data_IF_115117857686
#
_entry.id   IF_115117857686
#
_cell.length_a   1.000
_cell.length_b   1.000
_cell.length_c   1.000
_cell.angle_alpha   90.00
_cell.angle_beta   90.00
_cell.angle_gamma   90.00
#
_symmetry.space_group_name_H-M   'P 1'
#
loop_
_entity.id
_entity.type
_entity.pdbx_description
1 polymer ?
#
# COMPACT_ATOMS: atom_id res chain seq x y z
N UNK A 1 13.63 10.97 -15.34
CA UNK A 1 13.70 9.64 -14.50
C UNK A 1 12.66 8.86 -14.92
N UNK A 2 12.60 7.45 -14.51
CA UNK A 2 11.58 6.85 -15.30
C UNK A 2 11.24 6.21 -13.79
N UNK A 3 10.08 5.82 -13.15
CA UNK A 3 9.55 4.96 -12.29
C UNK A 3 9.69 3.30 -12.22
N UNK A 4 10.13 2.28 -11.86
CA UNK A 4 9.98 0.97 -11.90
C UNK A 4 8.59 0.85 -10.93
N UNK A 5 7.62 0.59 -11.70
CA UNK A 5 6.36 -0.42 -11.27
C UNK A 5 7.00 -1.15 -9.63
N UNK A 6 7.46 -2.07 -9.96
CA UNK A 6 7.71 -3.04 -9.03
C UNK A 6 8.70 -2.30 -8.05
N UNK A 7 9.45 -1.52 -8.14
CA UNK A 7 10.37 -0.85 -6.70
C UNK A 7 9.21 -0.28 -6.16
N UNK A 8 8.39 0.52 -6.35
CA UNK A 8 7.35 1.02 -5.81
C UNK A 8 6.16 0.53 -5.22
N UNK A 9 6.06 -0.54 -5.62
CA UNK A 9 4.52 -1.43 -5.34
C UNK A 9 4.20 -1.70 -3.93
N UNK A 10 5.03 -1.83 -2.87
CA UNK A 10 4.96 -2.51 -1.82
C UNK A 10 4.54 -0.82 -0.65
N UNK A 11 4.90 0.16 -1.25
CA UNK A 11 4.94 2.05 -0.31
C UNK A 11 3.17 1.52 -0.39
N UNK A 12 2.03 1.13 -1.13
CA UNK A 12 1.21 1.29 -1.10
C UNK A 12 0.11 0.45 -0.46
N UNK A 13 1.15 -0.69 0.26
CA UNK A 13 0.90 -1.75 1.01
C UNK A 13 -0.31 -0.72 2.31
N UNK A 14 -1.36 -0.80 3.04
CA UNK A 14 -2.16 -0.21 3.84
C UNK A 14 -3.12 -1.06 4.91
N UNK A 15 -2.79 -0.60 5.98
CA UNK A 15 -3.65 -1.52 6.95
C UNK A 15 -4.76 -0.77 7.72
N UNK A 16 -6.21 -0.64 7.12
CA UNK A 16 -6.68 0.31 7.57
C UNK A 16 -7.14 0.16 9.47
N UNK A 17 -7.01 -1.21 9.90
CA UNK A 17 -6.83 -1.70 11.39
C UNK A 17 -5.64 -0.72 12.31
N UNK A 18 -4.69 -0.06 12.00
CA UNK A 18 -3.94 1.00 12.38
C UNK A 18 -4.77 2.28 12.51
N UNK A 19 -5.89 2.60 11.78
CA UNK A 19 -6.87 3.60 12.02
C UNK A 19 -5.79 4.92 11.79
N UNK A 20 -4.80 5.27 10.88
CA UNK A 20 -3.75 6.14 10.69
C UNK A 20 -4.21 6.82 9.92
N UNK A 21 -4.56 8.17 10.34
CA UNK A 21 -4.86 9.46 9.21
C UNK A 21 -4.06 10.42 8.79
N UNK A 22 -3.18 10.33 8.68
CA UNK A 22 -2.29 10.70 7.36
C UNK A 22 -1.24 9.29 6.55
N UNK A 23 -0.57 10.07 5.49
CA UNK A 23 0.17 9.27 4.94
C UNK A 23 1.35 9.29 5.00
N UNK A 24 1.94 7.85 5.13
CA UNK A 24 3.09 7.43 5.26
C UNK A 24 4.15 7.82 4.38
N UNK A 25 3.44 7.66 2.98
CA UNK A 25 4.59 7.83 2.17
C UNK A 25 4.14 8.99 0.90
N UNK A 26 4.94 9.97 0.56
CA UNK A 26 5.17 10.97 -0.28
C UNK A 26 5.96 10.72 -1.65
N UNK A 27 5.48 11.34 -2.57
CA UNK A 27 6.34 10.52 -3.74
C UNK A 27 7.31 12.39 -4.21
N UNK A 28 8.40 12.50 -4.84
CA UNK A 28 9.21 13.55 -5.40
C UNK A 28 9.44 13.45 -6.32
N UNK A 29 8.28 14.21 -7.43
CA UNK A 29 8.34 13.64 -8.26
C UNK A 29 10.06 14.54 -9.35
N UNK A 30 10.41 15.46 -8.63
CA UNK A 30 11.77 15.90 -9.13
C UNK A 30 12.98 15.06 -9.05
N UNK A 31 12.83 14.12 -7.55
CA UNK A 31 13.88 13.36 -7.39
C UNK A 31 13.61 11.60 -7.75
N UNK A 32 12.23 11.54 -8.19
CA UNK A 32 11.59 10.20 -8.68
C UNK A 32 11.70 9.39 -7.43
N UNK A 33 11.45 9.63 -6.15
CA UNK A 33 11.65 8.83 -4.86
C UNK A 33 10.69 9.31 -3.95
N UNK A 34 10.08 8.01 -3.23
CA UNK A 34 9.36 7.90 -2.16
C UNK A 34 10.02 8.31 -0.84
N UNK A 35 9.60 9.32 -0.05
CA UNK A 35 9.76 9.94 1.27
C UNK A 35 9.00 9.96 2.05
N UNK A 36 9.30 9.34 3.22
CA UNK A 36 8.41 9.15 4.70
C UNK A 36 7.79 10.45 5.19
N UNK A 37 6.97 10.38 5.54
CA UNK A 37 5.58 11.38 6.00
C UNK A 37 6.69 12.35 7.41
N UNK A 38 7.36 11.51 8.10
CA UNK A 38 8.27 11.89 9.23
C UNK A 38 9.67 13.02 8.41
N UNK A 39 9.92 12.94 7.48
CA UNK A 39 11.21 13.50 7.19
C UNK A 39 10.24 14.03 6.27
N UNK A 40 9.56 14.36 5.38
CA UNK A 40 8.73 15.39 4.86
C UNK A 40 8.19 16.13 6.03
N UNK A 41 7.58 16.10 6.85
CA UNK A 41 7.28 16.89 8.45
C UNK A 41 8.58 17.69 8.94
N UNK A 42 9.81 17.17 8.25
CA UNK A 42 10.55 17.65 8.91
C UNK A 42 11.39 18.72 7.69
N UNK A 43 11.24 18.37 6.53
CA UNK A 43 11.73 19.31 5.58
C UNK A 43 10.76 20.63 4.80
N UNK A 44 9.16 19.97 5.34
CA UNK A 44 8.54 21.32 5.59
C UNK A 44 7.99 22.11 6.92
N UNK A 45 8.71 21.86 8.16
CA UNK A 45 8.53 22.19 9.25
C UNK A 45 6.96 22.37 9.77
N UNK A 46 6.41 21.16 9.95
CA UNK A 46 5.15 20.92 10.24
C UNK A 46 4.78 19.33 10.49
N UNK A 47 3.44 19.34 10.98
CA UNK A 47 3.23 17.92 11.65
C UNK A 47 2.96 17.58 10.35
N UNK A 48 3.16 15.51 10.59
CA UNK A 48 2.73 14.90 9.81
C UNK A 48 0.85 14.58 9.21
N UNK A 49 -0.27 15.22 10.24
CA UNK A 49 -1.23 15.50 9.97
C UNK A 49 -1.61 16.74 9.12
N UNK A 50 -0.59 17.88 9.13
CA UNK A 50 -0.67 18.91 8.20
C UNK A 50 -0.37 18.95 6.97
N UNK A 51 0.38 17.77 6.75
CA UNK A 51 1.33 18.04 5.49
C UNK A 51 0.33 18.05 4.36
N UNK A 52 -0.78 17.45 4.00
CA UNK A 52 -1.52 17.61 2.84
C UNK A 52 -2.19 19.52 2.72
N UNK A 53 -2.39 19.67 3.81
CA UNK A 53 -2.34 21.19 3.57
C UNK A 53 -1.06 22.60 3.23
N UNK A 54 -0.26 21.68 4.04
CA UNK A 54 0.92 22.55 3.28
C UNK A 54 1.57 22.53 2.25
N UNK A 55 1.35 21.06 1.52
CA UNK A 55 1.84 20.31 0.33
C UNK A 55 1.21 21.05 -0.48
N UNK A 56 -0.07 21.32 -0.50
CA UNK A 56 -1.47 21.80 -1.50
C UNK A 56 -1.18 23.16 -1.73
N UNK A 57 -0.52 24.35 -1.37
CA UNK A 57 0.59 25.44 -1.33
C UNK A 57 1.50 25.16 -1.84
N UNK A 58 2.04 24.07 -2.30
CA UNK A 58 3.24 24.15 -3.03
C UNK A 58 3.16 24.05 -4.40
N UNK A 59 4.00 23.60 -5.67
CA UNK A 59 4.13 23.80 -6.53
C UNK A 59 3.65 22.33 -7.65
N UNK A 60 3.09 21.81 -6.67
CA UNK A 60 2.61 20.12 -7.79
C UNK A 60 3.73 19.28 -7.26
N UNK A 61 5.07 19.17 -6.90
CA UNK A 61 5.85 18.49 -6.99
C UNK A 61 6.22 16.84 -6.34
N UNK A 62 5.20 17.25 -5.26
CA UNK A 62 4.96 15.97 -3.85
C UNK A 62 3.48 15.27 -3.95
N UNK A 63 3.39 14.21 -3.98
CA UNK A 63 2.32 13.55 -4.34
C UNK A 63 1.87 12.52 -3.32
N UNK A 64 1.19 12.22 -2.79
CA UNK A 64 0.84 11.47 -1.76
C UNK A 64 0.90 9.45 -2.43
N UNK A 65 1.05 8.97 -1.71
CA UNK A 65 1.25 7.64 -2.49
C UNK A 65 -0.05 7.18 -2.29
N UNK A 66 -0.73 6.26 -3.62
CA UNK A 66 -1.30 5.25 -3.42
C UNK A 66 -1.80 4.24 -2.09
N UNK A 67 -2.81 3.83 -2.06
CA UNK A 67 -2.98 2.91 -1.22
C UNK A 67 -3.93 1.58 -1.89
N UNK A 68 -3.63 0.11 -1.34
CA UNK A 68 -4.12 -0.88 -1.30
C UNK A 68 -4.53 -1.73 0.18
N UNK A 69 -5.73 -1.50 0.25
CA UNK A 69 -6.29 -2.01 1.52
C UNK A 69 -5.43 -4.08 1.66
N UNK A 70 -4.92 -3.72 2.06
CA UNK A 70 -4.58 -5.31 2.29
C UNK A 70 -5.50 -6.24 3.08
N UNK A 71 -6.05 -6.16 4.30
CA UNK A 71 -6.51 -7.48 4.78
C UNK A 71 -7.71 -7.31 3.66
N UNK A 72 -8.50 -6.15 2.67
CA UNK A 72 -9.43 -6.94 2.03
C UNK A 72 -8.96 -7.78 1.15
N UNK A 73 -7.96 -7.47 0.49
CA UNK A 73 -6.88 -8.34 -0.72
C UNK A 73 -6.53 -9.68 0.04
N UNK A 74 -6.39 -9.73 1.25
CA UNK A 74 -5.91 -10.96 1.82
C UNK A 74 -7.46 -11.81 2.24
N UNK A 75 -8.77 -11.09 2.19
CA UNK A 75 -9.70 -11.91 2.02
C UNK A 75 -10.63 -12.48 0.66
N UNK A 76 -10.05 -11.07 -0.34
CA UNK A 76 -10.20 -11.84 -1.48
C UNK A 76 -9.57 -13.23 -1.86
N UNK A 77 -8.38 -12.94 -1.61
CA UNK A 77 -7.51 -14.31 -1.78
C UNK A 77 -7.51 -15.31 -1.98
N UNK A 78 -8.40 -15.51 0.34
CA UNK A 78 -8.64 -16.14 0.87
C UNK A 78 -10.16 -16.87 0.41
N UNK A 79 -10.83 -16.39 -0.48
CA UNK A 79 -12.03 -16.76 -1.58
C UNK A 79 -11.93 -17.55 -2.13
N UNK A 80 -10.51 -17.20 -3.15
CA UNK A 80 -10.64 -17.54 -4.47
C UNK A 80 -9.93 -19.02 -4.01
N UNK A 81 -8.47 -19.01 -3.15
CA UNK A 81 -7.58 -20.21 -3.08
C UNK A 81 -7.35 -20.83 -1.22
N UNK A 82 -8.51 -20.67 -0.64
CA UNK A 82 -7.98 -21.54 0.21
C UNK A 82 -9.90 -22.35 0.19
N UNK A 83 -9.72 -23.13 1.62
CA UNK A 83 -10.69 -23.85 1.24
C UNK A 83 -11.93 -23.01 1.88
N UNK A 84 -13.00 -23.15 1.49
CA UNK A 84 -14.50 -22.71 2.15
C UNK A 84 -14.32 -22.04 3.72
N UNK A 85 -14.15 -23.49 4.40
CA UNK A 85 -13.82 -23.29 5.94
C UNK A 85 -13.15 -22.03 6.62
N UNK A 86 -11.49 -22.38 5.92
CA UNK A 86 -10.59 -21.74 6.27
C UNK A 86 -11.10 -19.65 5.92
N UNK A 87 -11.48 -19.63 4.74
CA UNK A 87 -11.93 -19.00 4.30
C UNK A 87 -13.20 -18.00 4.89
N UNK A 88 -14.63 -19.03 5.47
CA UNK A 88 -15.27 -18.91 6.54
C UNK A 88 -14.83 -18.18 7.92
N UNK A 89 -14.01 -18.98 8.61
CA UNK A 89 -13.38 -18.74 9.67
C UNK A 89 -12.57 -17.32 9.60
N UNK A 90 -12.05 -16.92 8.80
CA UNK A 90 -11.23 -15.26 8.63
C UNK A 90 -12.42 -14.55 8.44
N UNK A 91 -13.29 -14.44 7.78
CA UNK A 91 -14.16 -13.55 7.68
C UNK A 91 -14.87 -13.23 9.14
N UNK A 92 -15.14 -14.48 10.14
CA UNK A 92 -15.69 -13.84 10.98
C UNK A 92 -14.55 -12.85 12.35
N UNK A 93 -13.51 -13.20 12.19
CA UNK A 93 -12.62 -12.52 12.90
C UNK A 93 -12.28 -10.54 12.69
N UNK A 94 -12.07 -10.33 13.56
CA UNK A 94 -11.92 -8.53 13.46
C UNK A 94 -10.62 -8.31 12.54
N UNK A 95 -10.39 -7.08 11.87
CA UNK A 95 -9.39 -7.40 10.91
C UNK A 95 -8.03 -7.52 11.46
N UNK A 96 -7.79 -7.06 12.23
CA UNK A 96 -6.15 -7.45 12.66
C UNK A 96 -5.82 -8.60 13.27
N UNK A 97 -6.86 -9.77 13.71
CA UNK A 97 -7.01 -10.74 14.07
C UNK A 97 -7.01 -11.52 12.59
N UNK A 98 -8.10 -11.48 12.08
CA UNK A 98 -7.77 -12.01 10.05
C UNK A 98 -6.48 -11.69 10.04
N UNK A 99 -5.49 -10.88 9.77
CA UNK A 99 -4.72 -10.66 9.21
C UNK A 99 -3.56 -11.74 9.58
N UNK A 100 -3.27 -11.46 10.65
CA UNK A 100 -2.64 -12.99 12.11
C UNK A 100 -3.13 -13.96 11.38
N UNK A 101 -3.82 -14.28 11.48
CA UNK A 101 -4.66 -16.00 11.24
C UNK A 101 -4.56 -16.12 9.19
N UNK A 102 -4.56 -15.48 8.84
CA UNK A 102 -4.46 -15.14 7.25
C UNK A 102 -2.93 -15.77 7.17
N UNK A 103 -1.85 -14.81 7.53
CA UNK A 103 -0.59 -15.27 7.44
C UNK A 103 0.06 -16.53 7.84
N UNK A 104 -0.68 -16.69 9.38
CA UNK A 104 -0.53 -18.18 10.04
C UNK A 104 -1.14 -19.57 8.52
N UNK A 105 -2.36 -19.07 8.34
CA UNK A 105 -2.72 -20.33 7.51
C UNK A 105 -1.29 -20.91 6.09
N UNK A 106 -1.44 -18.88 5.51
CA UNK A 106 -0.44 -18.93 4.53
C UNK A 106 0.72 -19.91 4.48
N UNK A 107 1.22 -19.79 5.71
CA UNK A 107 3.07 -20.01 6.21
C UNK A 107 2.28 -22.13 6.47
N UNK A 108 1.82 -22.06 6.99
CA UNK A 108 1.16 -23.37 7.29
C UNK A 108 1.40 -24.54 5.77
N UNK A 109 0.65 -23.95 4.98
CA UNK A 109 0.04 -24.72 3.61
C UNK A 109 0.66 -24.37 2.31
N UNK A 110 2.33 -23.93 2.64
CA UNK A 110 3.09 -23.53 1.85
C UNK A 110 2.69 -22.52 0.70
N UNK A 111 1.70 -21.38 1.31
CA UNK A 111 1.11 -20.73 0.38
C UNK A 111 1.98 -18.91 -0.40
N UNK A 112 3.09 -19.03 0.44
CA UNK A 112 3.68 -17.11 0.93
C UNK A 112 4.21 -17.23 -0.65
N UNK A 113 4.51 -18.19 -1.45
CA UNK A 113 5.03 -17.45 -2.96
C UNK A 113 3.82 -17.20 -3.42
N UNK A 114 2.71 -17.68 -3.68
CA UNK A 114 1.80 -17.32 -4.29
C UNK A 114 0.79 -16.18 -3.53
N UNK A 115 1.09 -16.16 -2.45
CA UNK A 115 0.15 -14.83 -1.85
C UNK A 115 0.93 -13.46 -2.51
N UNK A 116 2.31 -13.50 -2.40
CA UNK A 116 3.38 -12.45 -2.81
C UNK A 116 3.38 -12.18 -3.88
N UNK A 117 3.08 -13.29 -4.73
CA UNK A 117 2.33 -12.74 -6.08
C UNK A 117 1.52 -12.34 -6.81
N UNK A 118 0.45 -12.70 -5.68
CA UNK A 118 -0.99 -12.23 -5.66
C UNK A 118 -1.11 -10.30 -5.52
N UNK A 119 -0.09 -10.58 -4.42
CA UNK A 119 0.10 -9.05 -3.54
C UNK A 119 0.48 -8.06 -4.50
N UNK A 120 1.49 -8.36 -4.97
CA UNK A 120 2.57 -7.72 -5.97
C UNK A 120 1.67 -7.64 -7.32
N UNK A 121 1.08 -8.33 -7.95
CA UNK A 121 0.45 -7.79 -8.88
C UNK A 121 -1.20 -6.96 -8.81
N UNK A 122 -1.53 -7.08 -7.42
CA UNK A 122 -2.71 -5.98 -7.75
C UNK A 122 -2.35 -4.88 -6.65
N UNK A 123 -0.91 -4.57 -6.16
CA UNK A 123 -0.20 -3.37 -5.99
C UNK A 123 0.68 -2.71 -7.03
N UNK A 124 1.21 -3.79 -8.24
CA UNK A 124 1.86 -2.99 -9.44
C UNK A 124 0.41 -2.07 -10.13
N UNK A 125 -0.81 -2.73 -9.95
CA UNK A 125 -1.73 -2.44 -10.80
C UNK A 125 -2.03 -0.80 -10.13
N UNK A 126 -2.42 -1.03 -8.98
CA UNK A 126 -2.55 0.18 -8.46
C UNK A 126 -1.94 1.74 -8.48
N UNK A 127 -0.52 0.76 -8.55
CA UNK A 127 1.03 1.86 -8.42
C UNK A 127 0.90 2.54 -9.89
N UNK A 128 0.52 1.48 -11.29
CA UNK A 128 0.61 1.72 -12.50
C UNK A 128 -0.64 3.28 -12.83
N UNK A 129 -1.65 2.72 -12.03
CA UNK A 129 -2.76 3.35 -12.02
C UNK A 129 -2.42 4.95 -11.55
N UNK A 130 -1.73 4.88 -10.36
CA UNK A 130 -1.72 6.00 -9.71
C UNK A 130 -0.35 6.94 -10.13
N UNK A 131 0.75 6.28 -11.15
CA UNK A 131 1.51 6.90 -12.06
C UNK A 131 1.02 7.69 -13.17
N UNK A 132 -0.09 7.29 -13.70
CA UNK A 132 -0.80 8.31 -14.72
C UNK A 132 -1.81 8.75 -14.20
N UNK A 133 -2.54 8.78 -13.43
CA UNK A 133 -3.46 10.00 -12.74
C UNK A 133 -2.55 11.07 -12.16
N UNK A 134 -1.18 10.83 -11.90
CA UNK A 134 0.04 12.25 -11.31
C UNK A 134 0.77 12.60 -12.75
N UNK A 135 0.72 11.98 -13.42
CA UNK A 135 1.25 12.34 -14.87
C UNK A 135 2.94 12.00 -14.20
N UNK A 136 3.27 10.67 -13.89
CA UNK A 136 4.73 9.98 -13.58
C UNK A 136 4.96 9.19 -14.17
N UNK A 137 6.54 9.33 -14.90
CA UNK A 137 6.79 8.27 -16.04
C UNK A 137 7.31 7.17 -15.53
N UNK A 138 6.89 6.19 -15.95
CA UNK A 138 6.83 4.63 -15.06
C UNK A 138 7.26 3.98 -16.45
N UNK A 139 7.63 2.66 -15.63
CA UNK A 139 8.06 1.59 -16.58
C UNK A 139 7.84 0.33 -16.09
N UNK A 140 6.91 -0.51 -16.59
CA UNK A 140 6.64 -1.91 -16.17
C UNK A 140 7.82 -2.96 -15.60
#
# INVERSE_FOLDING_TARGET
MVVNIKDIAHYGRWFPFYKRDYDLWWFDKEKCQMIDAEKMGITFDCDVHSLHNVISQCDGNYVACFRVDIPALEMEYARIYLSKEEADYLFKLPPKDMDREFQRIIEQEALVGRWYRYELARLSVAAEQWCKDNHIPYKV
#
